data_IF_741585002043
#
_entry.id   IF_741585002043
#
_cell.length_a   1.000
_cell.length_b   1.000
_cell.length_c   1.000
_cell.angle_alpha   90.00
_cell.angle_beta   90.00
_cell.angle_gamma   90.00
#
_symmetry.space_group_name_H-M   'P 1'
#
loop_
_entity.id
_entity.type
_entity.pdbx_description
1 polymer ?
#
# COMPACT_ATOMS: atom_id res chain seq x y z
N UNK A 1 77.56 2.53 -75.72
CA UNK A 1 78.55 3.38 -77.17
C UNK A 1 76.97 4.37 -77.69
N UNK A 2 76.98 5.66 -77.52
CA UNK A 2 78.05 6.27 -77.77
C UNK A 2 77.72 8.11 -77.50
N UNK A 3 78.49 9.14 -77.45
CA UNK A 3 78.55 10.16 -77.28
C UNK A 3 77.43 11.37 -76.57
N UNK A 4 77.41 12.63 -75.70
CA UNK A 4 78.85 13.47 -75.91
C UNK A 4 77.96 14.19 -74.85
N UNK A 5 78.64 15.23 -73.98
CA UNK A 5 78.48 16.79 -74.01
C UNK A 5 77.06 17.61 -73.99
N UNK A 6 77.57 18.44 -72.31
CA UNK A 6 76.87 19.95 -72.79
C UNK A 6 75.26 19.78 -72.52
N UNK A 7 74.87 21.20 -71.86
CA UNK A 7 75.41 22.21 -71.01
C UNK A 7 74.27 22.88 -69.68
N UNK A 8 75.41 24.14 -68.95
CA UNK A 8 74.75 24.12 -67.75
C UNK A 8 72.71 24.99 -68.19
N UNK A 9 72.20 24.84 -67.16
CA UNK A 9 71.59 26.54 -66.58
C UNK A 9 70.74 26.43 -65.34
N UNK A 10 71.52 27.84 -64.78
CA UNK A 10 70.55 28.19 -63.37
C UNK A 10 69.39 28.86 -62.97
N UNK A 11 68.86 28.59 -61.81
CA UNK A 11 68.43 29.63 -61.00
C UNK A 11 67.77 29.31 -59.78
N UNK A 12 67.72 30.25 -58.84
CA UNK A 12 67.64 29.67 -57.21
C UNK A 12 66.42 30.11 -56.79
N UNK A 13 65.91 29.47 -55.43
CA UNK A 13 65.20 30.41 -54.69
C UNK A 13 64.93 29.08 -53.34
N UNK A 14 65.03 29.61 -52.02
CA UNK A 14 65.57 28.73 -50.95
C UNK A 14 64.45 29.02 -49.97
N UNK A 15 64.11 27.87 -49.24
CA UNK A 15 63.38 28.20 -47.67
C UNK A 15 62.79 26.73 -46.95
N UNK A 16 64.04 25.54 -45.98
CA UNK A 16 64.22 25.84 -45.03
C UNK A 16 62.97 25.23 -43.97
N UNK A 17 63.20 24.44 -43.20
CA UNK A 17 62.40 24.02 -41.85
C UNK A 17 61.48 22.08 -41.39
N UNK A 18 62.42 22.13 -40.86
CA UNK A 18 62.06 20.85 -39.70
C UNK A 18 61.37 19.50 -39.83
N UNK A 19 62.81 19.17 -39.36
CA UNK A 19 62.18 17.43 -38.12
C UNK A 19 61.14 17.06 -38.02
N UNK A 20 61.52 15.64 -38.14
CA UNK A 20 60.97 14.62 -36.65
C UNK A 20 60.96 13.06 -37.31
N UNK A 21 62.01 12.84 -36.75
CA UNK A 21 61.60 11.50 -36.75
C UNK A 21 60.68 11.11 -35.46
N UNK A 22 59.99 10.48 -35.97
CA UNK A 22 58.61 9.68 -34.67
C UNK A 22 59.15 7.92 -34.96
N UNK A 23 58.90 7.95 -33.55
CA UNK A 23 58.85 5.89 -33.81
C UNK A 23 56.77 5.66 -34.19
N UNK A 24 57.45 4.35 -34.52
CA UNK A 24 56.29 3.53 -35.28
C UNK A 24 55.28 3.45 -33.80
N UNK A 25 54.45 4.49 -33.93
CA UNK A 25 53.03 3.91 -33.16
C UNK A 25 52.22 3.30 -34.00
N UNK A 26 52.29 1.80 -33.90
CA UNK A 26 51.29 0.81 -33.91
C UNK A 26 49.96 1.20 -34.57
N UNK A 27 49.87 0.90 -36.05
CA UNK A 27 48.79 0.65 -36.58
C UNK A 27 47.58 0.38 -35.75
N UNK A 28 46.57 1.30 -35.11
CA UNK A 28 45.32 1.05 -34.67
C UNK A 28 44.66 1.26 -36.23
N UNK A 29 45.11 -0.17 -37.16
CA UNK A 29 44.36 -0.20 -38.06
C UNK A 29 42.57 0.29 -37.42
N UNK A 30 42.00 0.91 -38.48
CA UNK A 30 40.30 1.38 -38.28
C UNK A 30 39.83 0.44 -38.83
N UNK A 31 39.89 -0.62 -37.95
CA UNK A 31 38.49 -1.95 -38.13
C UNK A 31 37.35 -1.34 -37.81
N UNK A 32 36.61 -0.56 -38.53
CA UNK A 32 35.58 0.29 -38.21
C UNK A 32 34.53 -1.28 -38.13
N UNK A 33 35.04 -2.59 -38.09
CA UNK A 33 33.89 -3.23 -38.67
C UNK A 33 33.95 -3.61 -37.21
N UNK A 34 34.47 -3.77 -36.41
CA UNK A 34 34.00 -3.75 -34.71
C UNK A 34 33.89 -2.60 -34.31
N UNK A 35 33.37 -1.54 -34.11
CA UNK A 35 32.65 -0.33 -33.49
C UNK A 35 31.50 -1.17 -34.02
N UNK A 36 31.34 -1.31 -35.61
CA UNK A 36 30.11 -1.30 -36.26
C UNK A 36 29.48 -2.39 -35.66
N UNK A 37 29.69 -3.52 -35.35
CA UNK A 37 28.79 -4.44 -34.43
C UNK A 37 29.05 -3.85 -32.88
N UNK A 38 29.68 -3.24 -32.49
CA UNK A 38 29.13 -3.12 -31.29
C UNK A 38 27.98 -2.25 -30.77
N UNK A 39 28.04 -1.22 -31.93
CA UNK A 39 27.02 -0.34 -32.28
C UNK A 39 25.37 -0.99 -32.47
N UNK A 40 25.52 -1.96 -34.13
CA UNK A 40 24.38 -2.94 -34.13
C UNK A 40 23.71 -3.85 -33.12
N UNK A 41 24.93 -4.43 -31.78
CA UNK A 41 24.77 -4.92 -30.78
C UNK A 41 23.76 -4.58 -29.87
N UNK A 42 24.03 -2.87 -29.37
CA UNK A 42 23.76 -1.70 -28.54
C UNK A 42 22.15 -1.91 -29.27
N UNK A 43 22.02 -1.25 -30.46
CA UNK A 43 21.00 -1.00 -30.74
C UNK A 43 19.87 -2.30 -30.40
N UNK A 44 20.01 -3.30 -31.40
CA UNK A 44 19.23 -4.59 -31.19
C UNK A 44 19.02 -5.02 -29.29
N UNK A 45 20.12 -4.29 -28.42
CA UNK A 45 19.52 -4.77 -27.30
C UNK A 45 18.73 -3.67 -26.61
N UNK A 46 18.98 -2.83 -26.87
CA UNK A 46 17.70 -1.39 -26.77
C UNK A 46 16.25 -2.06 -27.30
N UNK A 47 16.49 -2.47 -28.68
CA UNK A 47 15.40 -2.88 -29.34
C UNK A 47 14.37 -3.66 -28.78
N UNK A 48 15.21 -4.44 -27.74
CA UNK A 48 14.59 -5.54 -26.92
C UNK A 48 14.06 -5.50 -25.83
N UNK A 49 15.06 -4.33 -24.93
CA UNK A 49 14.87 -3.86 -23.58
C UNK A 49 13.51 -3.41 -24.22
N UNK A 50 12.96 -2.30 -24.86
CA UNK A 50 12.50 -1.64 -25.23
C UNK A 50 10.70 -2.36 -25.47
N UNK A 51 10.59 -3.10 -26.58
CA UNK A 51 10.03 -4.20 -26.95
C UNK A 51 9.35 -5.09 -25.28
N UNK A 52 10.04 -5.21 -24.70
CA UNK A 52 10.47 -6.01 -23.56
C UNK A 52 9.27 -4.95 -22.50
N UNK A 53 9.58 -3.88 -22.66
CA UNK A 53 9.32 -2.98 -20.95
C UNK A 53 7.78 -2.52 -22.03
N UNK A 54 7.18 -2.55 -23.36
CA UNK A 54 6.20 -2.38 -23.65
C UNK A 54 5.36 -3.37 -24.05
N UNK A 55 5.60 -4.41 -23.83
CA UNK A 55 5.10 -5.60 -23.40
C UNK A 55 4.80 -5.61 -22.34
N UNK A 56 5.67 -5.55 -21.11
CA UNK A 56 5.24 -5.45 -20.10
C UNK A 56 4.36 -4.32 -19.46
N UNK A 57 4.43 -2.78 -20.13
CA UNK A 57 3.31 -2.12 -20.28
C UNK A 57 2.19 -2.27 -20.90
N UNK A 58 2.05 -3.54 -21.50
CA UNK A 58 0.65 -3.68 -22.38
C UNK A 58 -0.02 -5.28 -21.76
N UNK A 59 0.90 -5.85 -21.07
CA UNK A 59 0.19 -7.47 -21.00
C UNK A 59 0.94 -7.61 -19.31
N UNK A 60 1.67 -6.73 -19.06
CA UNK A 60 1.95 -6.67 -17.27
C UNK A 60 0.54 -6.66 -16.65
N UNK A 61 0.50 -7.36 -15.79
CA UNK A 61 -0.73 -7.10 -14.78
C UNK A 61 -0.35 -5.44 -14.11
N UNK A 62 -1.28 -4.40 -14.89
CA UNK A 62 -1.48 -3.43 -14.21
C UNK A 62 -2.79 -3.62 -13.10
N UNK A 63 -1.90 -3.12 -12.06
CA UNK A 63 -3.59 -3.19 -11.06
C UNK A 63 -4.22 -1.83 -11.33
N UNK A 64 -4.66 -1.77 -12.78
CA UNK A 64 -6.27 -1.25 -13.33
C UNK A 64 -6.78 -1.98 -12.48
N UNK A 65 -7.40 -1.79 -10.88
CA UNK A 65 -8.67 -2.51 -10.27
C UNK A 65 -9.29 -1.46 -10.97
N UNK A 66 -10.45 -1.95 -11.84
CA UNK A 66 -11.79 -1.06 -12.66
C UNK A 66 -12.44 -0.77 -11.80
N UNK A 67 -12.49 -0.92 -10.42
CA UNK A 67 -13.24 -0.93 -8.99
C UNK A 67 -12.27 -0.12 -8.02
N UNK A 68 -11.19 0.15 -8.42
CA UNK A 68 -10.41 0.61 -7.19
C UNK A 68 -9.56 0.15 -6.40
N UNK A 69 -8.43 0.81 -5.43
CA UNK A 69 -7.58 0.21 -5.13
C UNK A 69 -7.77 0.62 -3.51
N UNK A 70 -7.44 -0.66 -2.26
CA UNK A 70 -7.55 -0.34 -0.75
C UNK A 70 -6.32 -1.17 -0.20
N UNK A 71 -5.91 -0.76 0.70
CA UNK A 71 -4.33 -1.16 1.10
C UNK A 71 -4.93 -1.22 2.47
N UNK A 72 -4.74 -2.26 3.33
CA UNK A 72 -4.37 -1.94 4.89
C UNK A 72 -3.49 -2.68 5.27
N UNK A 73 -2.97 -3.27 6.55
CA UNK A 73 -2.55 -4.29 7.20
C UNK A 73 -1.83 -4.97 7.27
N UNK A 74 -3.39 -5.89 6.93
CA UNK A 74 -4.00 -6.98 6.29
C UNK A 74 -4.68 -6.98 4.67
N UNK A 75 -4.05 -8.39 4.45
CA UNK A 75 -4.41 -8.67 3.17
C UNK A 75 -5.37 -9.29 3.18
N UNK A 76 -5.96 -9.98 3.92
CA UNK A 76 -7.81 -10.71 3.99
C UNK A 76 -8.71 -8.85 4.06
N UNK A 77 -8.12 -8.23 5.12
CA UNK A 77 -8.80 -6.71 4.99
C UNK A 77 -8.99 -5.50 4.03
N UNK A 78 -7.86 -5.98 3.12
CA UNK A 78 -7.50 -5.12 2.32
C UNK A 78 -8.49 -5.67 0.87
N UNK A 79 -8.80 -7.03 0.47
CA UNK A 79 -9.63 -7.68 -0.09
C UNK A 79 -10.75 -7.46 0.00
N UNK A 80 -11.59 -7.43 1.67
CA UNK A 80 -12.45 -7.29 2.26
C UNK A 80 -12.87 -5.30 0.91
N UNK A 81 -12.22 -4.55 1.11
CA UNK A 81 -12.49 -3.55 0.75
C UNK A 81 -12.32 -3.40 -0.58
N UNK A 82 -11.90 -4.08 -1.60
CA UNK A 82 -11.84 -4.03 -2.46
C UNK A 82 -13.13 -5.01 -3.04
N UNK A 83 -13.62 -5.85 -2.52
CA UNK A 83 -14.86 -6.58 -2.67
C UNK A 83 -15.91 -5.77 -2.68
N UNK A 84 -16.03 -4.89 -1.67
CA UNK A 84 -17.15 -3.37 -0.90
C UNK A 84 -17.20 -3.14 -2.51
N UNK A 85 -16.02 -2.20 -2.97
CA UNK A 85 -16.13 -1.81 -4.31
C UNK A 85 -16.36 -2.47 -5.37
N UNK A 86 -15.94 -4.00 -5.55
CA UNK A 86 -16.88 -4.65 -6.81
C UNK A 86 -18.09 -4.43 -6.96
N UNK A 87 -18.99 -4.74 -6.00
CA UNK A 87 -19.83 -5.23 -5.53
C UNK A 87 -21.17 -3.06 -5.38
N UNK A 88 -20.35 -2.03 -6.26
CA UNK A 88 -20.70 -0.86 -6.26
C UNK A 88 -20.37 0.17 -5.15
N UNK A 89 -19.91 -0.23 -4.32
CA UNK A 89 -19.74 1.08 -3.50
C UNK A 89 -18.84 1.57 -3.54
N UNK A 90 -18.53 2.49 -2.59
CA UNK A 90 -17.11 3.93 -2.87
C UNK A 90 -16.55 3.59 -2.14
N UNK A 91 -15.31 4.52 -1.90
CA UNK A 91 -13.85 4.56 -1.20
C UNK A 91 -14.85 4.37 0.23
N UNK A 92 -15.81 5.28 0.88
CA UNK A 92 -15.96 5.20 2.30
C UNK A 92 -16.84 3.87 2.40
N UNK A 93 -17.74 3.53 1.92
CA UNK A 93 -17.75 2.21 2.04
C UNK A 93 -17.03 0.85 2.27
N UNK A 94 -15.76 1.21 1.63
CA UNK A 94 -14.77 0.21 1.31
C UNK A 94 -13.49 0.60 2.70
N UNK A 95 -13.16 1.70 3.20
CA UNK A 95 -12.71 2.41 4.39
C UNK A 95 -13.59 1.63 5.41
N UNK A 96 -15.06 1.72 5.46
CA UNK A 96 -15.59 1.25 7.00
C UNK A 96 -15.64 -0.29 6.97
N UNK A 97 -16.09 -1.04 5.90
CA UNK A 97 -16.08 -2.40 5.86
C UNK A 97 -14.25 -2.98 6.11
N UNK A 98 -13.53 -2.44 5.66
CA UNK A 98 -11.80 -2.56 5.91
C UNK A 98 -11.69 -2.32 7.55
N UNK A 99 -11.92 -1.16 7.47
CA UNK A 99 -11.38 -0.98 9.61
C UNK A 99 -12.36 -1.77 10.10
N UNK A 100 -13.67 -2.14 10.13
CA UNK A 100 -13.92 -3.26 11.25
C UNK A 100 -13.44 -4.65 10.73
N UNK A 101 -12.74 -4.85 9.41
CA UNK A 101 -12.07 -6.33 9.27
C UNK A 101 -11.00 -5.98 10.11
N UNK A 102 -10.22 -5.16 10.07
CA UNK A 102 -9.18 -4.68 10.60
C UNK A 102 -9.56 -5.06 12.33
N UNK A 103 -10.29 -4.13 12.68
CA UNK A 103 -11.28 -4.61 14.17
C UNK A 103 -11.07 -5.89 15.05
N UNK A 104 -11.47 -6.53 14.21
CA UNK A 104 -11.48 -8.18 13.93
C UNK A 104 -10.16 -9.04 14.25
N UNK A 105 -9.59 -8.70 13.09
CA UNK A 105 -8.37 -9.25 13.13
C UNK A 105 -6.86 -8.82 13.34
N UNK A 106 -6.77 -7.58 13.68
CA UNK A 106 -5.43 -6.77 14.10
C UNK A 106 -6.13 -5.90 15.73
N UNK A 107 -6.65 -6.64 17.05
CA UNK A 107 -7.39 -5.98 17.66
C UNK A 107 -6.46 -5.31 18.76
N UNK A 108 -5.39 -5.37 18.46
CA UNK A 108 -4.27 -4.88 19.34
C UNK A 108 -3.50 -3.54 18.82
N UNK A 109 -4.32 -2.82 17.43
CA UNK A 109 -4.04 -1.67 16.64
C UNK A 109 -5.18 -0.70 16.60
N UNK A 110 -6.81 -1.17 16.72
CA UNK A 110 -7.80 -0.81 16.24
C UNK A 110 -8.86 -1.94 16.82
N UNK A 111 -10.03 -1.40 16.85
CA UNK A 111 -11.06 -1.87 17.27
C UNK A 111 -12.53 -1.10 17.62
N UNK A 112 -13.68 -1.56 18.23
CA UNK A 112 -14.89 -0.69 18.42
C UNK A 112 -14.47 0.37 19.49
N UNK A 113 -13.49 -0.02 20.35
CA UNK A 113 -13.36 0.89 21.32
C UNK A 113 -12.17 1.98 21.23
N UNK A 114 -12.09 2.22 19.99
CA UNK A 114 -10.95 3.00 19.62
C UNK A 114 -11.60 3.96 18.89
N UNK A 115 -11.00 5.00 18.68
CA UNK A 115 -11.07 6.43 17.98
C UNK A 115 -10.03 6.58 16.55
N UNK A 116 -10.48 7.74 15.79
CA UNK A 116 -9.26 8.07 14.99
C UNK A 116 -9.98 9.40 13.67
N UNK A 117 -9.13 9.45 12.95
CA UNK A 117 -9.64 10.46 11.34
C UNK A 117 -9.71 9.76 10.60
N UNK A 118 -10.31 10.24 9.46
CA UNK A 118 -10.95 10.02 8.50
C UNK A 118 -10.66 11.11 7.23
N UNK A 119 -9.67 11.13 6.46
CA UNK A 119 -9.75 12.43 5.14
C UNK A 119 -10.14 11.65 4.45
N UNK A 120 -11.00 12.48 3.85
CA UNK A 120 -11.59 12.32 2.68
C UNK A 120 -11.88 12.95 1.24
N UNK A 121 -11.53 13.03 0.52
CA UNK A 121 -11.62 13.98 -1.11
C UNK A 121 -12.74 13.74 -1.50
N UNK A 122 -13.66 14.32 -1.94
CA UNK A 122 -14.65 14.27 -2.78
C UNK A 122 -14.41 15.27 -4.55
N UNK A 123 -14.49 14.33 -5.39
CA UNK A 123 -13.70 14.96 -6.16
C UNK A 123 -14.82 15.21 -6.79
N UNK A 124 -16.30 15.15 -7.38
CA UNK A 124 -17.17 15.67 -7.52
C UNK A 124 -17.94 16.90 -6.71
N UNK A 125 -17.33 17.19 -5.38
CA UNK A 125 -17.70 18.69 -5.09
C UNK A 125 -16.63 19.53 -5.47
N UNK A 126 -15.12 19.31 -5.72
CA UNK A 126 -14.27 19.82 -5.82
C UNK A 126 -13.93 20.76 -4.94
N UNK A 127 -13.90 19.93 -3.45
CA UNK A 127 -13.59 20.61 -2.66
C UNK A 127 -12.43 20.39 -2.25
N UNK A 128 -11.68 21.01 -0.89
CA UNK A 128 -10.66 20.63 0.42
C UNK A 128 -11.21 19.27 0.85
N UNK A 129 -9.59 18.47 1.28
CA UNK A 129 -10.10 17.30 1.49
C UNK A 129 -10.62 17.54 3.54
N UNK A 130 -11.83 16.57 3.62
CA UNK A 130 -12.77 16.42 4.72
C UNK A 130 -12.08 15.83 5.70
N UNK A 131 -12.10 16.50 6.65
CA UNK A 131 -11.57 15.65 8.41
C UNK A 131 -12.75 15.26 9.07
N UNK A 132 -13.21 13.81 9.03
CA UNK A 132 -13.91 13.44 10.43
C UNK A 132 -12.64 13.24 11.52
N UNK A 133 -13.04 14.04 12.41
CA UNK A 133 -12.35 14.06 13.72
C UNK A 133 -13.17 12.81 14.92
N UNK A 134 -12.81 11.91 15.24
CA UNK A 134 -13.74 11.28 15.85
C UNK A 134 -12.87 10.17 16.54
N UNK A 135 -12.15 10.57 17.61
CA UNK A 135 -11.09 10.51 18.37
C UNK A 135 -11.64 10.14 19.76
N UNK A 136 -10.62 9.34 20.73
CA UNK A 136 -11.44 8.86 21.66
C UNK A 136 -12.04 10.23 22.98
N UNK A 137 -12.79 10.80 22.73
CA UNK A 137 -13.23 12.10 23.86
C UNK A 137 -13.09 11.70 25.30
N UNK A 138 -12.40 12.64 25.99
CA UNK A 138 -12.12 12.53 27.71
C UNK A 138 -13.94 12.38 28.44
N UNK A 139 -13.65 11.68 29.06
CA UNK A 139 -14.79 12.00 30.16
C UNK A 139 -14.21 11.90 31.43
N UNK A 140 -14.83 13.14 32.15
CA UNK A 140 -14.11 13.84 33.24
C UNK A 140 -14.42 12.92 34.38
N UNK A 141 -15.21 12.11 34.73
CA UNK A 141 -15.32 11.35 35.50
C UNK A 141 -15.02 9.58 35.48
N UNK A 142 -14.30 9.30 34.37
CA UNK A 142 -13.41 8.16 34.11
C UNK A 142 -12.34 7.95 33.47
N UNK A 143 -11.08 6.51 34.10
CA UNK A 143 -10.53 6.22 34.11
C UNK A 143 -10.50 6.04 32.10
N UNK A 144 -11.57 5.96 31.59
CA UNK A 144 -10.96 5.40 30.16
C UNK A 144 -12.29 6.29 29.41
N UNK A 145 -11.49 7.19 28.05
CA UNK A 145 -12.25 8.02 27.68
C UNK A 145 -13.80 7.28 26.31
N UNK A 146 -14.34 7.83 25.92
CA UNK A 146 -15.57 7.36 25.21
C UNK A 146 -15.22 7.14 23.59
N UNK A 147 -15.25 6.22 23.45
CA UNK A 147 -15.02 5.66 22.20
C UNK A 147 -15.73 6.28 21.20
N UNK A 148 -15.13 6.52 20.10
CA UNK A 148 -15.28 7.38 18.85
C UNK A 148 -15.33 6.39 17.17
N UNK A 149 -14.94 5.73 17.08
CA UNK A 149 -14.92 4.66 15.99
C UNK A 149 -15.54 4.23 15.16
N UNK A 150 -16.72 3.51 16.16
CA UNK A 150 -18.14 3.80 15.37
C UNK A 150 -18.87 4.19 14.79
N UNK A 151 -19.10 5.55 15.93
CA UNK A 151 -19.56 6.57 15.41
C UNK A 151 -19.66 7.73 14.14
N UNK A 152 -17.74 7.95 14.47
CA UNK A 152 -17.53 8.35 13.25
C UNK A 152 -17.36 8.17 11.69
N UNK A 153 -17.29 6.34 12.13
CA UNK A 153 -17.66 6.10 10.39
C UNK A 153 -19.16 5.74 10.36
N UNK A 154 -19.72 5.44 11.49
CA UNK A 154 -21.31 6.02 10.88
C UNK A 154 -21.75 7.08 10.15
N UNK A 155 -21.22 8.26 10.58
CA UNK A 155 -21.49 9.94 10.42
C UNK A 155 -20.86 9.46 9.26
N UNK A 156 -19.70 9.30 8.84
CA UNK A 156 -18.81 9.22 7.14
C UNK A 156 -19.98 8.55 6.40
N UNK A 157 -20.62 7.38 6.99
CA UNK A 157 -21.48 6.33 6.09
C UNK A 157 -22.93 7.20 5.96
N UNK A 158 -23.46 8.01 6.85
CA UNK A 158 -24.94 8.66 6.62
C UNK A 158 -24.48 9.55 5.26
N UNK A 159 -23.56 11.00 5.59
CA UNK A 159 -22.91 11.68 4.62
C UNK A 159 -22.57 10.48 3.03
N UNK A 160 -21.82 10.26 2.81
CA UNK A 160 -20.98 9.27 1.78
C UNK A 160 -21.07 7.97 1.54
N UNK A 161 -21.96 7.11 2.36
CA UNK A 161 -21.74 5.51 1.91
C UNK A 161 -22.97 5.66 0.88
N UNK A 162 -23.31 4.55 0.29
CA UNK A 162 -23.87 3.87 -0.46
C UNK A 162 -24.24 2.63 -0.63
N UNK A 163 -23.92 1.58 0.25
CA UNK A 163 -24.02 0.63 0.36
C UNK A 163 -24.68 0.41 1.94
N UNK A 164 -25.83 -0.43 2.15
CA UNK A 164 -26.30 -0.72 3.50
C UNK A 164 -25.23 -1.12 4.41
N UNK A 165 -25.29 -0.33 5.71
CA UNK A 165 -24.27 -0.22 6.75
C UNK A 165 -23.87 -2.07 7.27
N UNK A 166 -25.53 -2.72 7.37
CA UNK A 166 -25.26 -3.85 7.51
C UNK A 166 -24.12 -5.25 6.47
N UNK A 167 -23.99 -4.42 5.25
CA UNK A 167 -23.44 -5.23 4.07
C UNK A 167 -21.95 -5.11 4.52
N UNK A 168 -21.42 -3.90 5.13
CA UNK A 168 -20.42 -3.10 5.02
C UNK A 168 -19.73 -4.21 6.86
N UNK A 169 -20.84 -4.23 7.18
CA UNK A 169 -19.90 -4.89 8.73
C UNK A 169 -19.81 -6.82 8.62
N UNK A 170 -20.89 -7.43 7.44
CA UNK A 170 -20.69 -9.00 7.12
C UNK A 170 -19.40 -9.31 7.38
N UNK A 171 -18.45 -8.85 7.03
CA UNK A 171 -17.01 -9.48 6.38
C UNK A 171 -16.48 -9.55 7.73
N UNK A 172 -16.69 -8.27 8.87
CA UNK A 172 -16.23 -9.01 10.14
C UNK A 172 -16.46 -9.77 11.00
N UNK A 173 -17.55 -9.45 10.55
CA UNK A 173 -18.88 -10.44 11.52
C UNK A 173 -18.74 -11.87 11.20
N UNK A 174 -18.30 -12.60 9.85
CA UNK A 174 -17.74 -13.68 9.38
C UNK A 174 -16.88 -13.67 9.65
N UNK A 175 -15.27 -13.13 10.06
CA UNK A 175 -14.09 -13.66 10.39
C UNK A 175 -13.74 -13.49 11.74
N UNK A 176 -14.93 -12.50 12.88
CA UNK A 176 -15.48 -12.88 14.13
C UNK A 176 -15.36 -14.42 14.56
N UNK A 177 -16.46 -14.63 13.76
CA UNK A 177 -17.04 -16.51 13.77
C UNK A 177 -16.04 -17.40 13.58
N UNK A 178 -15.75 -17.60 12.10
CA UNK A 178 -15.22 -18.20 11.50
C UNK A 178 -13.74 -17.85 11.83
N UNK A 179 -12.76 -16.93 12.06
CA UNK A 179 -11.40 -17.19 12.62
C UNK A 179 -10.72 -16.54 11.67
N UNK A 180 -9.45 -16.10 12.46
CA UNK A 180 -8.66 -15.82 11.19
C UNK A 180 -6.84 -16.23 11.67
N UNK A 181 -6.02 -16.54 10.92
CA UNK A 181 -4.82 -16.37 11.20
C UNK A 181 -4.22 -15.55 11.74
N UNK A 182 -3.70 -15.54 13.36
CA UNK A 182 -2.64 -14.39 13.74
C UNK A 182 -2.05 -14.01 13.57
N UNK A 183 -1.46 -12.30 12.87
CA UNK A 183 -0.40 -12.34 12.75
C UNK A 183 0.67 -12.03 13.42
N UNK A 184 2.20 -12.55 13.04
CA UNK A 184 3.07 -12.02 13.79
C UNK A 184 3.13 -11.03 14.74
N UNK A 185 2.79 -9.86 14.30
CA UNK A 185 2.49 -8.63 15.14
C UNK A 185 1.56 -8.77 16.00
N UNK A 186 0.28 -9.63 15.76
CA UNK A 186 -0.58 -9.77 16.80
C UNK A 186 0.35 -10.87 18.02
N UNK A 187 1.07 -11.77 17.33
CA UNK A 187 1.15 -12.51 18.43
C UNK A 187 2.07 -12.21 19.42
N UNK A 188 2.90 -11.08 18.79
CA UNK A 188 3.99 -10.24 19.85
C UNK A 188 3.29 -9.30 20.78
N UNK A 189 2.21 -8.69 20.18
CA UNK A 189 1.45 -7.54 21.54
C UNK A 189 0.99 -8.66 22.16
N UNK A 190 0.09 -9.91 21.74
CA UNK A 190 0.13 -11.07 22.61
C UNK A 190 0.70 -11.51 23.96
N UNK A 191 2.11 -11.68 23.80
CA UNK A 191 3.25 -11.79 24.67
C UNK A 191 3.33 -10.53 25.63
N UNK A 192 3.12 -9.15 25.41
CA UNK A 192 3.48 -8.17 25.96
C UNK A 192 2.00 -7.86 27.08
N UNK A 193 1.04 -8.30 26.88
CA UNK A 193 -0.76 -8.61 27.37
C UNK A 193 -0.06 -9.08 28.52
N UNK A 194 0.11 -10.61 27.88
CA UNK A 194 0.13 -11.76 29.33
C UNK A 194 1.25 -11.46 30.12
N UNK A 195 2.20 -10.69 30.41
CA UNK A 195 2.82 -10.39 30.76
C UNK A 195 2.72 -9.38 31.77
N UNK A 196 2.15 -8.51 31.31
CA UNK A 196 1.11 -6.99 32.23
C UNK A 196 0.04 -6.85 32.81
N UNK A 197 -0.91 -8.05 32.15
CA UNK A 197 -2.34 -7.98 32.66
C UNK A 197 -2.88 -9.30 32.90
N UNK A 198 -3.90 -9.06 33.85
CA UNK A 198 -4.53 -10.49 34.38
C UNK A 198 -5.46 -11.14 32.85
N UNK A 199 -5.81 -10.36 32.13
CA UNK A 199 -6.68 -10.92 30.77
C UNK A 199 -6.13 -11.70 30.26
N UNK A 200 -5.93 -12.97 30.57
CA UNK A 200 -4.77 -13.94 29.87
C UNK A 200 -6.06 -15.10 29.36
N UNK A 201 -6.60 -15.60 30.13
CA UNK A 201 -7.27 -16.64 29.70
C UNK A 201 -8.13 -16.81 28.29
N UNK A 202 -8.53 -16.03 27.47
CA UNK A 202 -8.90 -15.93 26.01
C UNK A 202 -7.62 -16.43 25.18
N UNK A 203 -6.47 -15.20 25.46
CA UNK A 203 -5.57 -15.06 24.76
C UNK A 203 -4.33 -16.33 24.93
N UNK A 204 -4.38 -16.52 26.06
CA UNK A 204 -2.95 -17.53 26.22
C UNK A 204 -2.80 -19.03 25.22
N UNK A 205 -3.98 -19.47 24.61
CA UNK A 205 -4.13 -20.69 24.02
C UNK A 205 -3.98 -19.89 22.45
N UNK A 206 -3.50 -18.82 22.08
CA UNK A 206 -3.65 -19.09 20.79
C UNK A 206 -2.22 -18.90 20.13
N UNK A 207 -1.79 -19.22 18.76
CA UNK A 207 -1.07 -20.06 17.91
C UNK A 207 -1.23 -19.64 17.00
N UNK A 208 0.19 -19.40 16.14
CA UNK A 208 0.20 -18.65 15.01
C UNK A 208 -0.13 -19.82 13.58
N UNK A 209 -0.40 -20.52 14.04
CA UNK A 209 -0.81 -21.69 13.33
C UNK A 209 -2.37 -22.16 13.25
N UNK A 210 -3.13 -21.68 14.14
CA UNK A 210 -4.14 -21.88 14.94
C UNK A 210 -5.35 -20.63 14.53
N UNK A 211 -6.33 -21.16 13.98
CA UNK A 211 -7.50 -20.35 13.61
C UNK A 211 -7.90 -19.50 14.89
N UNK A 212 -7.91 -17.80 14.99
CA UNK A 212 -8.34 -17.50 16.24
C UNK A 212 -9.54 -16.83 16.00
N UNK A 213 -10.64 -17.14 16.81
CA UNK A 213 -12.25 -16.96 16.76
C UNK A 213 -12.68 -15.89 17.91
N UNK A 214 -13.91 -15.37 18.07
CA UNK A 214 -14.39 -14.41 18.97
C UNK A 214 -15.63 -14.67 18.41
N UNK A 215 -16.66 -15.39 19.11
CA UNK A 215 -18.25 -15.00 18.27
C UNK A 215 -18.87 -13.87 19.33
N UNK A 216 -18.45 -13.83 20.45
CA UNK A 216 -19.09 -12.57 21.11
C UNK A 216 -18.93 -11.43 20.32
N UNK A 217 -17.64 -10.72 20.48
CA UNK A 217 -17.69 -9.56 19.08
C UNK A 217 -18.58 -9.79 17.87
N UNK A 218 -18.17 -11.09 17.46
CA UNK A 218 -19.30 -11.79 16.24
C UNK A 218 -20.64 -10.42 16.48
N UNK A 219 -21.45 -11.14 17.63
CA UNK A 219 -22.84 -10.74 18.23
C UNK A 219 -22.53 -9.34 18.69
N UNK A 220 -22.19 -8.89 18.33
CA UNK A 220 -21.58 -7.28 19.24
C UNK A 220 -21.77 -6.55 17.61
N UNK A 221 -20.71 -6.61 16.53
CA UNK A 221 -21.05 -6.37 15.16
C UNK A 221 -22.21 -6.49 14.46
N UNK A 222 -23.14 -7.65 14.98
CA UNK A 222 -24.19 -8.60 14.35
C UNK A 222 -25.58 -7.33 14.66
N UNK A 223 -25.64 -7.28 16.44
CA UNK A 223 -26.18 -5.94 16.73
C UNK A 223 -25.85 -4.62 15.90
N UNK A 224 -24.35 -4.16 15.93
CA UNK A 224 -23.93 -2.96 15.30
C UNK A 224 -25.09 -2.56 13.73
N UNK A 225 -24.75 -3.94 13.32
CA UNK A 225 -25.09 -4.08 11.68
C UNK A 225 -26.34 -3.90 11.47
N UNK A 226 -27.46 -4.49 12.23
CA UNK A 226 -29.11 -4.97 13.16
C UNK A 226 -29.27 -3.36 12.79
N UNK A 227 -28.97 -2.42 14.01
CA UNK A 227 -29.35 -1.13 14.09
C UNK A 227 -29.48 -0.16 13.31
N UNK A 228 -28.19 -0.33 12.42
CA UNK A 228 -27.70 0.63 11.69
C UNK A 228 -26.79 2.15 12.29
N UNK A 229 -26.52 2.49 11.28
CA UNK A 229 -25.39 3.92 11.77
C UNK A 229 -26.23 4.61 12.39
N UNK A 230 -27.50 5.30 12.63
CA UNK A 230 -28.31 5.62 13.48
C UNK A 230 -28.08 4.70 15.20
N UNK A 231 -27.95 4.19 15.43
CA UNK A 231 -28.31 3.00 16.46
C UNK A 231 -28.35 3.56 17.65
N UNK A 232 -29.38 3.35 18.31
CA UNK A 232 -29.58 4.53 20.20
C UNK A 232 -28.37 3.37 20.40
N UNK A 233 -28.52 2.13 20.21
CA UNK A 233 -27.27 1.26 21.21
C UNK A 233 -25.91 1.53 20.79
N UNK A 234 -25.46 2.17 20.42
CA UNK A 234 -24.38 2.91 20.12
C UNK A 234 -23.71 3.63 20.89
N UNK A 235 -24.29 4.33 21.76
CA UNK A 235 -24.01 4.52 23.23
C UNK A 235 -23.78 3.45 23.75
N UNK A 236 -24.94 2.69 24.05
CA UNK A 236 -24.68 1.50 24.97
C UNK A 236 -23.32 0.39 24.66
N UNK A 237 -22.87 0.76 23.33
CA UNK A 237 -21.69 -0.18 23.34
C UNK A 237 -20.59 0.56 24.34
N UNK A 238 -20.29 1.94 23.95
CA UNK A 238 -19.69 2.86 24.90
C UNK A 238 -20.00 2.88 26.37
N UNK A 239 -21.24 2.29 26.70
CA UNK A 239 -21.54 2.57 27.95
C UNK A 239 -21.20 0.79 28.79
N UNK A 240 -21.45 -0.35 28.19
CA UNK A 240 -20.94 -1.34 28.58
C UNK A 240 -19.42 -1.29 28.40
N UNK A 241 -18.57 -1.22 27.61
CA UNK A 241 -17.29 -1.20 27.53
C UNK A 241 -16.89 -0.33 28.89
N UNK A 242 -17.38 1.07 29.29
CA UNK A 242 -16.98 1.40 29.87
C UNK A 242 -17.94 1.02 31.59
N UNK A 243 -18.35 0.18 31.62
CA UNK A 243 -19.08 -0.86 32.95
C UNK A 243 -18.22 -1.78 33.10
N UNK A 244 -17.63 -2.66 32.33
CA UNK A 244 -16.89 -3.61 32.32
C UNK A 244 -15.75 -3.77 32.69
N UNK A 245 -15.02 -2.03 32.54
CA UNK A 245 -13.82 -2.00 33.18
C UNK A 245 -13.52 -1.40 34.37
N UNK A 246 -14.78 -1.52 35.09
CA UNK A 246 -15.44 -0.95 36.72
C UNK A 246 -15.35 -1.93 37.52
N UNK A 247 -15.44 -3.47 36.86
CA UNK A 247 -16.06 -4.67 37.52
C UNK A 247 -14.44 -5.63 37.73
N UNK A 248 -13.32 -4.72 37.30
CA UNK A 248 -12.32 -5.12 37.58
C UNK A 248 -11.23 -4.16 38.69
#
# INVERSE_FOLDING_TARGET
>A
MNSEQTTLNSNSGPLNGDRNELSPLHSIGQDNKGLHRIIVCLGVFTLIISIFLAVSLKYGDFQVTPHGSVVSDSIDCSEVGVNIMKIGGNAVDAVIATSFCIGVVQPHLTGLGSGGFLLLFDERQKQLARCFDFRVSADINKNIGIPGFVAGLAIAHKQYGKLPWSTLLTPAIERARAGFVPSESLMNAKLVVLQNTSVSDWISPWQQSMLVTNPELGDTLQILAKEGPDGSNMLVVGQDLSLSTKAN
#
